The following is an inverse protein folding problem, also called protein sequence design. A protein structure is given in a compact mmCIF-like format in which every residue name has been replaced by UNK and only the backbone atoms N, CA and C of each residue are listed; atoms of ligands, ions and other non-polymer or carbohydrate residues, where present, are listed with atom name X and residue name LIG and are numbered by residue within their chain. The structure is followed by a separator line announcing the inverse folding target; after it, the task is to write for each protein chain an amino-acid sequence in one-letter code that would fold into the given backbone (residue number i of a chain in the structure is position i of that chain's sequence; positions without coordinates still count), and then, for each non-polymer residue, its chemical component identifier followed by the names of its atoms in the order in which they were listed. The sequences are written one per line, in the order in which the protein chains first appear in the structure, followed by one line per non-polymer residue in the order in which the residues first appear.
data_IF_644162378877
#
_entry.id   IF_644162378877
#
_cell.length_a   1.000
_cell.length_b   1.000
_cell.length_c   1.000
_cell.angle_alpha   90.00
_cell.angle_beta   90.00
_cell.angle_gamma   90.00
#
_symmetry.space_group_name_H-M   'P 1'
#
loop_
_entity.id
_entity.type
_entity.pdbx_description
1 polymer ?
#
# COMPACT_ATOMS: atom_id res chain seq x y z
N UNK A 1 16.65 17.24 -30.59
CA UNK A 1 17.23 15.88 -30.11
C UNK A 1 17.92 15.64 -28.63
N UNK A 2 16.85 14.60 -27.97
CA UNK A 2 16.72 14.13 -26.92
C UNK A 2 18.09 13.90 -26.05
N UNK A 3 18.80 14.49 -25.26
CA UNK A 3 20.35 13.87 -24.54
C UNK A 3 19.48 12.43 -23.99
N UNK A 4 20.74 11.28 -24.21
CA UNK A 4 20.61 10.33 -23.00
C UNK A 4 20.10 10.63 -21.52
N UNK A 5 20.87 12.44 -21.38
CA UNK A 5 20.64 12.32 -20.13
C UNK A 5 19.10 12.76 -19.50
N UNK A 6 18.85 13.59 -20.61
CA UNK A 6 17.30 14.11 -19.96
C UNK A 6 15.95 12.63 -19.83
N UNK A 7 16.36 11.56 -21.19
CA UNK A 7 15.51 10.55 -21.06
C UNK A 7 15.57 9.95 -19.84
N UNK A 8 17.05 9.69 -19.06
CA UNK A 8 17.53 9.10 -17.89
C UNK A 8 16.52 9.84 -16.59
N UNK A 9 17.10 11.58 -16.74
CA UNK A 9 16.25 11.97 -15.56
C UNK A 9 14.47 12.21 -15.50
N UNK A 10 13.77 11.97 -16.75
CA UNK A 10 12.60 11.67 -17.05
C UNK A 10 12.08 10.48 -16.76
N UNK A 11 12.62 9.21 -16.89
CA UNK A 11 12.44 7.74 -16.52
C UNK A 11 12.71 8.20 -14.41
N UNK A 12 13.31 8.73 -14.56
CA UNK A 12 14.05 8.73 -12.53
C UNK A 12 12.39 9.72 -12.15
N UNK A 13 11.83 10.50 -13.00
CA UNK A 13 10.82 11.44 -12.30
C UNK A 13 9.51 10.82 -12.10
N UNK A 14 9.32 9.52 -13.36
CA UNK A 14 8.09 8.80 -13.74
C UNK A 14 8.41 7.77 -12.76
N UNK A 15 9.64 6.80 -12.23
CA UNK A 15 9.54 6.25 -11.57
C UNK A 15 9.58 6.72 -9.91
N UNK A 16 10.01 7.59 -9.88
CA UNK A 16 9.33 8.43 -8.52
C UNK A 16 7.97 8.15 -8.42
N UNK A 17 7.16 8.72 -9.08
CA UNK A 17 5.60 9.03 -9.49
C UNK A 17 5.01 8.02 -9.22
N UNK A 18 5.67 6.74 -9.81
CA UNK A 18 5.06 5.16 -9.91
C UNK A 18 5.03 4.66 -8.21
N UNK A 19 6.42 5.25 -7.71
CA UNK A 19 6.65 5.20 -5.93
C UNK A 19 5.47 5.25 -5.27
N UNK A 20 5.35 6.63 -5.45
CA UNK A 20 4.69 7.20 -4.80
C UNK A 20 3.15 6.89 -4.78
N UNK A 21 2.49 6.72 -5.78
CA UNK A 21 1.35 6.43 -6.30
C UNK A 21 1.19 4.92 -6.32
N UNK A 22 1.92 3.80 -5.73
CA UNK A 22 2.06 2.41 -5.49
C UNK A 22 1.87 2.90 -3.65
N UNK A 23 2.60 3.63 -2.75
CA UNK A 23 2.73 3.46 -1.44
C UNK A 23 1.76 4.12 -1.81
N UNK A 24 0.55 5.34 -1.93
CA UNK A 24 -0.50 5.84 -1.66
C UNK A 24 -1.85 4.74 -1.55
N UNK A 25 -1.44 4.20 -2.73
CA UNK A 25 -2.40 2.83 -2.49
C UNK A 25 -2.22 1.41 -1.42
N UNK A 26 -1.18 1.40 -1.26
CA UNK A 26 -0.81 0.67 -0.48
C UNK A 26 -1.19 0.87 1.04
N UNK A 27 -1.46 2.56 1.45
CA UNK A 27 -1.52 3.33 2.38
C UNK A 27 -3.24 2.92 2.28
N UNK A 28 -4.36 3.56 1.68
CA UNK A 28 -5.19 3.58 1.68
C UNK A 28 -5.85 2.05 1.57
N UNK A 29 -5.62 0.90 1.29
CA UNK A 29 -5.72 -0.38 1.47
C UNK A 29 -5.48 -0.92 2.90
N UNK A 30 -4.77 -0.29 3.51
CA UNK A 30 -4.25 -0.66 5.18
C UNK A 30 -5.27 0.25 5.76
N UNK A 31 -5.33 1.19 5.50
CA UNK A 31 -6.65 2.03 6.50
C UNK A 31 -8.05 0.95 5.84
N UNK A 32 -8.41 0.85 5.02
CA UNK A 32 -9.48 0.18 4.99
C UNK A 32 -9.39 -1.31 5.30
N UNK A 33 -8.47 -1.88 5.64
CA UNK A 33 -8.25 -3.22 6.19
C UNK A 33 -8.65 -3.10 7.95
N UNK A 34 -7.81 -1.66 7.81
CA UNK A 34 -8.36 -1.13 9.71
C UNK A 34 -9.77 -0.89 9.95
N UNK A 35 -10.07 -0.12 8.89
CA UNK A 35 -11.72 -0.04 9.44
C UNK A 35 -12.65 -1.20 8.86
N UNK A 36 -12.22 -2.16 8.38
CA UNK A 36 -12.85 -3.23 7.89
C UNK A 36 -12.88 -3.88 9.55
N UNK A 37 -11.66 -4.04 10.44
CA UNK A 37 -11.32 -4.89 11.38
C UNK A 37 -12.51 -4.43 12.37
N UNK A 38 -12.50 -2.61 12.41
CA UNK A 38 -13.52 -1.94 12.98
C UNK A 38 -14.65 -2.85 13.18
N UNK A 39 -15.75 -2.98 12.16
CA UNK A 39 -16.36 -2.66 11.08
C UNK A 39 -16.56 -4.25 11.54
N UNK A 40 -15.98 -5.45 11.53
CA UNK A 40 -15.93 -6.77 11.33
C UNK A 40 -15.89 -7.15 12.97
N UNK A 41 -15.33 -6.14 13.87
CA UNK A 41 -14.75 -6.40 15.11
C UNK A 41 -13.09 -7.20 15.20
N UNK A 42 -12.88 -8.19 13.92
CA UNK A 42 -11.91 -8.67 14.14
C UNK A 42 -10.76 -8.69 12.46
N UNK A 43 -9.45 -8.53 12.93
CA UNK A 43 -8.30 -9.12 11.60
C UNK A 43 -8.90 -10.61 10.64
N UNK A 44 -9.24 -11.12 11.48
CA UNK A 44 -9.18 -12.42 11.00
C UNK A 44 -10.90 -12.52 10.36
N UNK A 45 -11.88 -12.06 10.86
CA UNK A 45 -13.20 -11.95 10.33
C UNK A 45 -13.42 -11.02 9.10
N UNK A 46 -12.10 -9.53 8.91
CA UNK A 46 -12.05 -9.20 7.32
C UNK A 46 -10.98 -10.33 6.39
N UNK A 47 -10.24 -11.15 7.05
CA UNK A 47 -9.74 -11.95 6.30
C UNK A 47 -10.73 -12.88 5.71
N UNK A 48 -11.75 -13.32 6.73
CA UNK A 48 -12.53 -14.32 5.99
C UNK A 48 -13.64 -13.98 5.02
N UNK A 49 -14.16 -12.50 5.28
CA UNK A 49 -14.40 -12.05 4.29
C UNK A 49 -14.09 -11.90 2.53
N UNK A 50 -13.01 -11.27 2.92
CA UNK A 50 -11.94 -11.15 1.66
C UNK A 50 -11.33 -12.33 1.07
N UNK A 51 -11.50 -13.74 1.48
CA UNK A 51 -10.82 -14.59 1.02
C UNK A 51 -9.65 -14.89 1.44
N UNK A 52 -8.86 -14.08 2.18
CA UNK A 52 -7.83 -14.76 2.33
C UNK A 52 -6.53 -14.68 4.04
N UNK A 53 -5.49 -15.03 4.10
CA UNK A 53 -5.12 -15.63 5.46
C UNK A 53 -5.28 -14.11 5.99
N UNK A 54 -5.46 -14.40 7.40
CA UNK A 54 -5.05 -13.59 7.67
C UNK A 54 -3.86 -12.70 8.12
N UNK A 55 -2.68 -13.32 8.26
CA UNK A 55 -1.01 -12.90 8.41
C UNK A 55 -1.07 -11.81 6.83
N UNK A 56 -1.47 -12.07 6.52
CA UNK A 56 -1.94 -10.98 5.13
C UNK A 56 -2.53 -9.52 5.27
N UNK A 57 -3.56 -9.66 5.85
CA UNK A 57 -4.09 -8.52 6.16
C UNK A 57 -3.45 -7.66 7.93
N UNK A 58 -2.47 -8.43 8.85
CA UNK A 58 -1.81 -8.29 9.91
C UNK A 58 -0.43 -7.39 8.78
N UNK A 59 -0.45 -7.74 8.21
CA UNK A 59 1.53 -7.75 7.46
C UNK A 59 1.08 -6.36 6.80
N UNK A 60 -0.33 -5.83 5.98
CA UNK A 60 -0.28 -4.84 5.52
C UNK A 60 -0.65 -3.54 6.68
N UNK A 61 -1.36 -3.93 7.35
CA UNK A 61 -2.16 -3.20 8.94
C UNK A 61 -0.52 -2.72 9.79
N UNK A 62 0.43 -3.83 9.80
CA UNK A 62 1.84 -3.49 10.37
C UNK A 62 2.71 -2.51 9.93
N UNK A 63 2.83 -3.16 8.20
CA UNK A 63 3.66 -2.21 7.95
C UNK A 63 3.27 -0.70 7.46
N UNK A 64 2.04 -0.41 7.50
CA UNK A 64 1.33 1.07 7.53
C UNK A 64 1.88 1.43 8.54
N UNK A 65 1.79 1.12 9.91
CA UNK A 65 1.47 1.72 11.48
C UNK A 65 2.85 1.82 11.63
N UNK A 66 3.68 0.80 11.03
CA UNK A 66 5.23 1.26 11.49
C UNK A 66 6.01 2.34 10.88
N UNK A 67 4.95 2.77 9.75
CA UNK A 67 5.55 4.30 8.90
C UNK A 67 5.14 5.19 9.15
N UNK A 68 4.13 5.20 9.98
CA UNK A 68 3.16 6.30 10.63
C UNK A 68 3.86 6.38 11.73
N UNK A 69 4.21 5.60 12.44
CA UNK A 69 5.36 5.72 13.95
C UNK A 69 6.57 6.59 13.96
#
# INVERSE_FOLDING_TARGET
MTTWKERHDAAVRNQKAALDAYQAATDERALALIAGAEELGSQAAVARELGVKTPSVNQAIRAYQKKTE
#
